data_IF_581427875002
#
_entry.id   IF_581427875002
#
_cell.length_a   1.000
_cell.length_b   1.000
_cell.length_c   1.000
_cell.angle_alpha   90.00
_cell.angle_beta   90.00
_cell.angle_gamma   90.00
#
_symmetry.space_group_name_H-M   'P 1'
#
loop_
_entity.id
_entity.type
_entity.pdbx_description
1 polymer ?
#
# COMPACT_ATOMS: atom_id res chain seq x y z
N UNK A 1 -21.79 -34.56 -29.08
CA UNK A 1 -21.76 -34.14 -27.62
C UNK A 1 -20.68 -34.75 -26.68
N UNK A 2 -19.96 -33.99 -26.69
CA UNK A 2 -18.55 -34.54 -26.06
C UNK A 2 -18.84 -34.82 -24.53
N UNK A 3 -18.32 -35.66 -23.99
CA UNK A 3 -18.57 -35.92 -22.34
C UNK A 3 -17.66 -35.29 -21.41
N UNK A 4 -18.42 -34.18 -21.29
CA UNK A 4 -17.53 -33.36 -20.05
C UNK A 4 -17.25 -34.10 -19.09
N UNK A 5 -15.96 -34.76 -19.32
CA UNK A 5 -15.51 -35.37 -17.91
C UNK A 5 -15.45 -34.98 -16.31
N UNK A 6 -16.19 -34.64 -15.50
CA UNK A 6 -15.93 -33.87 -14.30
C UNK A 6 -14.70 -34.70 -13.87
N UNK A 7 -13.34 -33.27 -13.33
CA UNK A 7 -12.56 -33.66 -12.85
C UNK A 7 -12.83 -34.75 -11.66
N UNK A 8 -11.60 -35.32 -11.20
CA UNK A 8 -11.91 -36.30 -9.67
C UNK A 8 -11.44 -35.50 -8.83
N UNK A 9 -12.95 -35.75 -7.83
CA UNK A 9 -13.25 -34.43 -6.87
C UNK A 9 -11.94 -34.36 -5.98
N UNK A 10 -10.46 -34.76 -5.85
CA UNK A 10 -9.59 -34.04 -5.52
C UNK A 10 -9.07 -32.68 -6.22
N UNK A 11 -9.19 -32.49 -7.34
CA UNK A 11 -8.76 -31.58 -7.70
C UNK A 11 -9.59 -30.58 -7.97
N UNK A 12 -11.05 -30.71 -7.79
CA UNK A 12 -11.91 -29.67 -7.37
C UNK A 12 -12.21 -29.20 -6.05
N UNK A 13 -11.48 -29.99 -5.03
CA UNK A 13 -11.72 -29.25 -3.58
C UNK A 13 -10.23 -28.50 -3.70
N UNK A 14 -9.06 -28.91 -4.36
CA UNK A 14 -7.90 -28.33 -4.53
C UNK A 14 -8.03 -26.65 -5.14
N UNK A 15 -8.93 -26.85 -6.69
CA UNK A 15 -8.96 -25.71 -6.74
C UNK A 15 -9.86 -24.69 -6.47
N UNK A 16 -11.07 -25.18 -5.61
CA UNK A 16 -12.14 -24.27 -4.97
C UNK A 16 -10.72 -23.74 -3.23
N UNK A 17 -9.89 -24.44 -3.28
CA UNK A 17 -9.23 -24.04 -1.83
C UNK A 17 -8.06 -22.84 -2.47
N UNK A 18 -7.58 -22.96 -3.27
CA UNK A 18 -6.86 -21.76 -4.33
C UNK A 18 -7.82 -20.58 -4.58
N UNK A 19 -8.66 -20.98 -5.03
CA UNK A 19 -9.60 -19.62 -5.73
C UNK A 19 -9.74 -18.98 -4.01
N UNK A 20 -10.38 -19.35 -3.26
CA UNK A 20 -10.75 -19.27 -1.56
C UNK A 20 -9.70 -18.42 -1.26
N UNK A 21 -8.37 -18.88 -1.42
CA UNK A 21 -6.85 -18.07 -0.87
C UNK A 21 -6.67 -16.88 -1.63
N UNK A 22 -6.62 -16.72 -2.93
CA UNK A 22 -6.75 -15.78 -3.41
C UNK A 22 -7.53 -15.17 -3.54
N UNK A 23 -8.81 -15.45 -3.38
CA UNK A 23 -10.14 -14.58 -3.16
C UNK A 23 -9.58 -13.71 -1.84
N UNK A 24 -9.64 -14.14 -0.90
CA UNK A 24 -8.87 -13.30 0.02
C UNK A 24 -7.88 -12.62 0.06
N UNK A 25 -7.01 -13.36 -0.89
CA UNK A 25 -5.63 -12.55 -0.99
C UNK A 25 -6.23 -11.08 -2.32
N UNK A 26 -6.47 -11.70 -2.53
CA UNK A 26 -6.88 -10.14 -3.43
C UNK A 26 -7.70 -9.03 -3.80
N UNK A 27 -9.04 -9.53 -2.74
CA UNK A 27 -10.17 -8.47 -2.16
C UNK A 27 -9.12 -7.92 -0.95
N UNK A 28 -8.53 -8.31 -0.01
CA UNK A 28 -7.39 -7.98 1.17
C UNK A 28 -6.83 -6.86 0.81
N UNK A 29 -6.01 -6.74 -0.61
CA UNK A 29 -5.15 -5.90 -1.35
C UNK A 29 -5.88 -4.89 -2.16
N UNK A 30 -6.80 -5.13 -2.65
CA UNK A 30 -7.39 -4.12 -2.77
C UNK A 30 -8.34 -2.81 -2.02
N UNK A 31 -8.57 -3.82 -1.33
CA UNK A 31 -9.38 -2.95 -0.06
C UNK A 31 -9.11 -2.39 0.73
N UNK A 32 -7.56 -2.71 0.98
CA UNK A 32 -6.45 -2.48 1.66
C UNK A 32 -6.14 -1.08 1.32
N UNK A 33 -5.94 -1.27 -0.11
CA UNK A 33 -5.61 0.94 -0.59
C UNK A 33 -6.35 1.05 -0.65
N UNK A 34 -7.49 1.16 -1.11
CA UNK A 34 -9.03 1.90 -0.59
C UNK A 34 -8.71 2.37 0.81
N UNK A 35 -9.07 1.21 1.71
CA UNK A 35 -9.00 1.72 3.16
C UNK A 35 -7.88 2.74 3.53
N UNK A 36 -6.63 2.39 3.53
CA UNK A 36 -5.87 2.43 3.59
C UNK A 36 -5.75 3.91 3.37
N UNK A 37 -5.67 4.31 2.48
CA UNK A 37 -5.56 5.93 1.47
C UNK A 37 -6.67 6.65 3.00
N UNK A 38 -8.13 5.83 2.82
CA UNK A 38 -9.32 6.99 2.90
C UNK A 38 -9.89 7.20 4.33
N UNK A 39 -8.89 5.95 4.89
CA UNK A 39 -9.31 5.87 6.74
C UNK A 39 -8.08 5.62 7.41
N UNK A 40 -8.37 6.85 8.15
CA UNK A 40 -7.00 7.00 9.40
C UNK A 40 -7.74 6.42 11.08
N UNK A 41 -6.67 5.85 11.74
CA UNK A 41 -7.36 5.50 13.08
C UNK A 41 -6.05 6.18 13.94
N UNK A 42 -6.54 7.01 15.09
CA UNK A 42 -5.71 7.67 15.87
C UNK A 42 -5.37 6.54 16.84
N UNK A 43 -4.40 6.07 16.90
CA UNK A 43 -3.35 4.77 17.90
C UNK A 43 -3.70 5.73 19.45
N UNK A 44 -2.69 6.75 19.82
CA UNK A 44 -2.93 7.68 21.00
C UNK A 44 -2.49 9.33 20.81
N UNK A 45 -3.40 9.75 22.05
CA UNK A 45 -2.35 11.04 22.24
C UNK A 45 -2.14 11.43 23.13
N UNK A 46 -0.85 12.35 23.04
CA UNK A 46 -0.09 12.95 24.31
C UNK A 46 -0.10 14.09 24.51
N UNK A 47 -0.24 14.80 25.69
CA UNK A 47 0.03 15.93 25.70
C UNK A 47 1.77 16.20 25.51
N UNK A 48 2.25 17.18 25.05
CA UNK A 48 3.22 17.26 25.39
C UNK A 48 3.88 18.65 25.87
N UNK A 49 5.11 18.21 27.13
CA UNK A 49 4.98 19.30 27.87
C UNK A 49 5.83 20.76 27.19
N UNK A 50 6.19 21.72 27.53
CA UNK A 50 6.73 23.03 27.09
C UNK A 50 8.05 22.77 26.46
N UNK A 51 9.52 21.61 26.89
CA UNK A 51 10.36 21.38 26.44
C UNK A 51 10.28 20.73 25.18
N UNK A 52 9.14 19.66 24.97
CA UNK A 52 8.85 19.22 23.68
C UNK A 52 8.48 20.00 22.50
N UNK A 53 7.74 20.76 22.78
CA UNK A 53 7.13 21.66 21.89
C UNK A 53 8.19 22.50 21.09
N UNK A 54 9.70 22.67 21.48
CA UNK A 54 10.56 22.89 20.60
C UNK A 54 11.42 22.19 20.03
N UNK A 55 11.36 20.78 20.04
CA UNK A 55 11.77 19.73 19.52
C UNK A 55 10.51 18.97 18.20
N UNK A 56 9.45 18.89 18.93
CA UNK A 56 8.34 18.54 17.81
C UNK A 56 7.47 19.76 17.21
N UNK A 57 8.22 19.53 16.11
CA UNK A 57 7.27 20.42 14.74
C UNK A 57 6.32 20.62 14.86
N UNK A 58 5.34 22.14 14.69
CA UNK A 58 4.02 22.07 14.43
C UNK A 58 3.18 21.28 13.04
N UNK A 59 4.12 20.77 12.56
CA UNK A 59 3.35 19.77 11.21
C UNK A 59 2.76 18.59 11.89
N UNK A 60 3.37 18.32 12.96
CA UNK A 60 2.89 16.95 13.63
C UNK A 60 1.93 16.95 15.09
N UNK A 61 1.52 18.03 15.49
CA UNK A 61 0.95 18.62 16.74
C UNK A 61 0.05 19.64 16.36
N UNK A 62 -1.43 19.19 16.97
CA UNK A 62 -1.95 20.19 17.31
C UNK A 62 -1.91 21.15 18.54
N UNK A 63 -0.95 22.17 18.58
CA UNK A 63 -0.65 22.81 20.20
C UNK A 63 0.22 22.14 21.01
N UNK A 64 -0.09 21.84 22.26
CA UNK A 64 0.56 20.71 22.93
C UNK A 64 0.31 19.26 22.64
N UNK A 65 -0.48 18.89 22.01
CA UNK A 65 -1.43 17.26 21.74
C UNK A 65 -0.67 17.03 20.28
N UNK A 66 0.43 15.72 20.76
CA UNK A 66 0.63 14.98 19.57
C UNK A 66 0.09 13.94 19.57
N UNK A 67 -0.73 13.91 17.88
CA UNK A 67 -1.58 12.47 17.69
C UNK A 67 -0.80 11.53 16.88
N UNK A 68 -0.48 10.35 17.18
CA UNK A 68 -0.68 9.08 16.22
C UNK A 68 -1.36 8.19 15.17
N UNK A 69 -1.43 8.55 14.20
CA UNK A 69 -2.48 7.80 13.15
C UNK A 69 -1.91 6.95 12.34
N UNK A 70 -2.77 6.04 12.04
CA UNK A 70 -2.11 5.33 11.53
C UNK A 70 -3.41 4.83 9.90
N UNK A 71 -2.96 4.35 8.77
CA UNK A 71 -3.72 3.96 7.94
C UNK A 71 -4.75 2.50 8.66
N UNK A 72 -5.72 2.57 8.41
CA UNK A 72 -7.16 1.51 8.75
C UNK A 72 -6.91 -0.03 7.98
N UNK A 73 -6.33 0.37 6.64
CA UNK A 73 -5.69 -0.43 5.29
C UNK A 73 -4.56 -1.24 6.06
N UNK A 74 -3.89 -1.25 7.04
CA UNK A 74 -3.23 -2.08 7.08
C UNK A 74 -3.47 -3.34 8.24
N UNK A 75 -4.73 -3.25 8.69
CA UNK A 75 -5.67 -4.53 8.90
C UNK A 75 -5.71 -5.74 7.71
N UNK A 76 -5.50 -5.35 6.34
CA UNK A 76 -5.37 -6.00 5.37
C UNK A 76 -4.27 -6.69 5.28
N UNK A 77 -2.85 -6.44 5.85
CA UNK A 77 -1.81 -7.24 5.77
C UNK A 77 -1.65 -8.26 6.30
N UNK A 78 -2.23 -8.82 7.41
CA UNK A 78 -2.56 -9.94 8.16
C UNK A 78 -2.78 -11.22 7.43
N UNK A 79 -3.92 -10.66 6.75
CA UNK A 79 -4.81 -11.51 5.75
C UNK A 79 -3.93 -11.73 4.03
N UNK A 80 -3.35 -10.81 4.07
CA UNK A 80 -2.69 -10.79 2.29
C UNK A 80 -1.03 -11.49 2.58
N UNK A 81 -0.87 -11.56 4.16
CA UNK A 81 0.29 -12.46 4.31
C UNK A 81 -0.07 -13.75 4.74
N UNK A 82 -1.27 -14.11 5.10
CA UNK A 82 -1.41 -15.28 5.31
C UNK A 82 -1.57 -16.40 4.15
N UNK A 83 -2.68 -15.20 3.20
CA UNK A 83 -3.12 -16.33 2.23
C UNK A 83 -1.93 -16.19 1.54
N UNK A 84 -0.99 -15.53 0.81
CA UNK A 84 0.21 -15.56 0.25
C UNK A 84 1.39 -16.36 0.46
N UNK A 85 1.24 -16.93 2.14
CA UNK A 85 2.26 -18.16 2.41
C UNK A 85 1.54 -19.09 2.15
N UNK A 86 0.27 -19.39 2.79
CA UNK A 86 -0.88 -20.51 2.28
C UNK A 86 -0.41 -20.74 0.76
N UNK A 87 -0.55 -19.72 -0.19
CA UNK A 87 -0.36 -20.32 -1.40
C UNK A 87 0.86 -20.55 -2.13
N UNK A 88 1.91 -20.27 -1.22
CA UNK A 88 3.61 -20.51 -1.63
C UNK A 88 3.59 -21.76 -1.19
N UNK A 89 3.08 -22.03 -0.27
CA UNK A 89 3.66 -23.57 0.57
C UNK A 89 2.54 -24.48 -0.37
N UNK A 90 1.39 -24.29 -0.43
CA UNK A 90 0.35 -25.60 -1.07
C UNK A 90 0.43 -25.48 -2.59
N UNK A 91 0.45 -24.77 -3.44
CA UNK A 91 0.20 -24.34 -4.77
C UNK A 91 2.28 -24.18 -5.41
N UNK A 92 2.94 -23.41 -4.29
CA UNK A 92 4.46 -23.30 -4.76
C UNK A 92 4.37 -21.90 -5.15
N UNK A 93 6.00 -20.99 -5.37
CA UNK A 93 6.15 -20.17 -5.31
C UNK A 93 5.82 -19.46 -6.81
N UNK A 94 5.50 -20.10 -8.11
CA UNK A 94 5.02 -19.54 -9.54
C UNK A 94 3.86 -19.50 -9.30
N UNK A 95 3.10 -19.89 -8.24
CA UNK A 95 1.51 -19.60 -8.37
C UNK A 95 1.03 -18.45 -7.32
N UNK A 96 1.56 -18.37 -6.35
CA UNK A 96 1.50 -17.49 -5.30
C UNK A 96 1.89 -16.16 -6.14
N UNK A 97 3.28 -16.38 -6.82
CA UNK A 97 3.63 -15.05 -7.49
C UNK A 97 2.42 -14.44 -8.49
N UNK A 98 1.96 -15.75 -9.35
CA UNK A 98 1.10 -15.20 -10.36
C UNK A 98 -0.29 -14.87 -9.67
N UNK A 99 -0.98 -14.74 -8.39
CA UNK A 99 -1.66 -14.90 -7.84
C UNK A 99 -1.44 -12.95 -7.32
N UNK A 100 -0.45 -12.47 -6.64
CA UNK A 100 0.29 -11.40 -6.19
C UNK A 100 0.30 -10.38 -7.63
N UNK A 101 1.00 -10.82 -8.83
CA UNK A 101 1.19 -9.96 -10.14
C UNK A 101 -0.67 -9.63 -10.80
N UNK A 102 -1.61 -10.76 -10.62
CA UNK A 102 -2.78 -10.49 -10.83
C UNK A 102 -3.06 -9.11 -9.73
N UNK A 103 -3.16 -9.31 -8.67
CA UNK A 103 -3.52 -8.50 -7.60
C UNK A 103 -2.75 -7.20 -7.84
N UNK A 104 -1.92 -6.82 -8.35
CA UNK A 104 -1.16 -5.52 -8.66
C UNK A 104 -1.77 -4.85 -10.01
N UNK A 105 -2.31 -5.71 -10.83
CA UNK A 105 -3.24 -5.47 -12.23
C UNK A 105 -4.26 -5.13 -11.80
N UNK A 106 -5.24 -5.90 -10.55
CA UNK A 106 -5.97 -5.50 -10.29
C UNK A 106 -6.39 -4.47 -9.67
N UNK A 107 -5.16 -3.62 -9.04
CA UNK A 107 -5.47 -2.26 -8.50
C UNK A 107 -5.11 -1.28 -9.84
N UNK A 108 -4.77 -1.70 -10.81
CA UNK A 108 -4.17 -0.61 -11.68
C UNK A 108 -5.55 -0.43 -12.63
N UNK A 109 -6.46 -2.04 -13.00
CA UNK A 109 -7.67 -1.76 -13.45
C UNK A 109 -8.66 -0.74 -12.53
N UNK A 110 -8.38 -1.39 -11.42
CA UNK A 110 -9.14 -0.31 -10.11
C UNK A 110 -9.25 1.45 -10.05
N UNK A 111 -8.06 1.58 -10.63
CA UNK A 111 -7.89 2.87 -10.90
C UNK A 111 -7.93 3.81 -11.87
N UNK A 112 -8.09 2.65 -13.06
CA UNK A 112 -8.40 3.03 -14.27
C UNK A 112 -10.07 3.18 -14.72
N UNK A 113 -10.89 2.28 -13.62
CA UNK A 113 -11.95 2.61 -13.69
C UNK A 113 -12.77 3.83 -13.11
N UNK A 114 -12.03 4.16 -12.02
CA UNK A 114 -12.33 5.44 -10.73
C UNK A 114 -11.91 6.33 -12.04
N UNK A 115 -10.86 6.39 -12.47
CA UNK A 115 -10.28 7.46 -13.41
C UNK A 115 -11.31 7.68 -14.26
N UNK A 116 -11.81 6.88 -15.54
CA UNK A 116 -12.73 6.80 -16.32
C UNK A 116 -14.36 7.59 -15.73
N UNK A 117 -14.57 6.59 -14.35
CA UNK A 117 -15.50 7.51 -13.55
C UNK A 117 -15.65 8.84 -13.50
N UNK A 118 -14.43 9.26 -12.77
CA UNK A 118 -14.47 10.70 -12.62
C UNK A 118 -14.46 11.42 -13.90
N UNK A 119 -14.28 11.34 -15.03
CA UNK A 119 -14.32 12.12 -16.13
C UNK A 119 -15.38 11.63 -17.09
N UNK A 120 -16.47 10.91 -16.17
CA UNK A 120 -17.92 10.76 -16.91
C UNK A 120 -18.83 12.35 -16.41
N UNK A 121 -19.80 12.20 -17.13
CA UNK A 121 -20.88 13.26 -16.55
C UNK A 121 -21.47 12.54 -15.79
N UNK A 122 -21.83 13.08 -14.72
CA UNK A 122 -22.56 12.91 -13.77
C UNK A 122 -24.34 13.43 -14.15
N UNK A 123 -25.18 12.52 -13.31
CA UNK A 123 -26.58 13.05 -13.29
C UNK A 123 -26.94 13.49 -11.72
N UNK A 124 -27.65 14.64 -12.04
CA UNK A 124 -27.88 15.44 -11.09
C UNK A 124 -29.43 15.28 -10.51
N UNK A 125 -29.49 14.71 -9.44
CA UNK A 125 -30.48 14.62 -8.40
C UNK A 125 -31.16 12.75 -8.43
N UNK A 126 -29.91 11.88 -8.84
CA UNK A 126 -30.34 10.48 -9.08
C UNK A 126 -28.91 9.76 -7.70
N UNK A 127 -28.21 10.42 -7.57
CA UNK A 127 -27.40 10.23 -6.47
C UNK A 127 -26.64 11.28 -5.25
N UNK A 128 -26.68 10.75 -4.37
CA UNK A 128 -26.10 12.14 -3.23
C UNK A 128 -24.58 11.52 -2.90
N UNK A 129 -23.69 10.43 -3.68
CA UNK A 129 -22.71 10.23 -3.72
C UNK A 129 -21.72 10.47 -4.22
N UNK A 130 -22.07 11.46 -5.18
CA UNK A 130 -20.95 12.25 -6.10
C UNK A 130 -19.84 12.73 -5.01
N UNK A 131 -20.20 13.78 -4.34
CA UNK A 131 -18.72 14.17 -3.44
C UNK A 131 -18.09 13.06 -2.55
N UNK A 132 -18.56 11.84 -2.66
CA UNK A 132 -17.93 10.43 -1.47
C UNK A 132 -17.18 10.22 -2.69
N UNK A 133 -17.35 9.95 -3.83
CA UNK A 133 -16.70 9.27 -5.15
C UNK A 133 -15.28 10.24 -5.36
N UNK A 134 -15.33 11.79 -5.68
CA UNK A 134 -14.45 12.43 -6.25
C UNK A 134 -13.78 12.25 -4.81
N UNK A 135 -14.18 12.55 -3.40
CA UNK A 135 -13.08 12.53 -2.52
C UNK A 135 -12.36 11.64 -2.32
N UNK A 136 -12.68 9.94 -2.47
CA UNK A 136 -11.86 9.03 -2.82
C UNK A 136 -11.16 9.07 -3.61
N UNK A 137 -11.63 9.49 -4.72
CA UNK A 137 -10.60 9.69 -6.25
C UNK A 137 -9.97 10.46 -6.17
N UNK A 138 -9.70 11.64 -5.82
CA UNK A 138 -8.60 12.52 -5.76
C UNK A 138 -7.58 12.21 -4.68
N UNK A 139 -7.84 11.46 -3.54
CA UNK A 139 -6.59 10.85 -2.27
C UNK A 139 -6.18 9.97 -3.19
N UNK A 140 -7.35 9.04 -3.97
CA UNK A 140 -6.16 8.09 -4.48
C UNK A 140 -5.35 8.30 -5.34
N UNK A 141 -6.08 8.88 -6.73
CA UNK A 141 -4.81 9.30 -7.81
C UNK A 141 -3.72 10.05 -6.88
N UNK A 142 -3.94 11.05 -5.80
CA UNK A 142 -2.53 11.73 -5.33
C UNK A 142 -1.57 11.12 -4.69
N UNK A 143 -2.21 9.78 -3.07
CA UNK A 143 -1.26 9.36 -3.03
C UNK A 143 -1.08 8.63 -4.38
N UNK A 144 -1.46 7.84 -5.07
CA UNK A 144 -0.53 6.90 -5.84
C UNK A 144 0.55 7.33 -6.75
N UNK A 145 0.21 8.80 -7.13
CA UNK A 145 1.48 9.81 -7.81
C UNK A 145 2.55 9.85 -6.98
N UNK A 146 1.87 10.09 -5.54
CA UNK A 146 2.85 10.69 -4.14
C UNK A 146 3.68 9.39 -4.26
N UNK A 147 3.02 8.02 -3.57
CA UNK A 147 4.14 6.72 -3.87
C UNK A 147 4.55 6.35 -4.85
N UNK A 148 4.32 6.59 -6.21
CA UNK A 148 5.28 6.45 -7.54
C UNK A 148 6.74 7.26 -7.68
N UNK A 149 6.26 8.67 -6.88
CA UNK A 149 7.38 9.53 -6.83
C UNK A 149 8.57 9.19 -5.80
N UNK A 150 7.75 8.94 -4.57
CA UNK A 150 8.26 8.32 -3.53
C UNK A 150 9.19 7.24 -3.66
N UNK A 151 8.81 5.82 -4.15
CA UNK A 151 9.57 4.93 -4.39
C UNK A 151 10.39 5.39 -5.81
N UNK A 152 10.48 5.64 -6.70
CA UNK A 152 11.33 5.98 -7.65
C UNK A 152 12.42 6.55 -7.12
N UNK A 153 12.02 7.53 -6.68
CA UNK A 153 13.46 8.43 -5.58
C UNK A 153 14.00 7.56 -3.96
N UNK A 154 13.51 6.98 -3.77
CA UNK A 154 13.71 5.53 -2.64
C UNK A 154 14.88 5.09 -3.08
N UNK A 155 14.12 3.70 -4.74
CA UNK A 155 15.20 3.26 -5.16
C UNK A 155 16.25 3.87 -5.53
N UNK A 156 16.47 5.00 -6.36
CA UNK A 156 17.23 5.66 -6.51
C UNK A 156 18.38 5.99 -5.41
N UNK A 157 18.19 6.40 -4.07
CA UNK A 157 18.71 6.05 -2.95
C UNK A 157 19.66 4.47 -2.62
N UNK A 158 18.72 3.89 -3.09
CA UNK A 158 19.11 2.49 -2.37
C UNK A 158 20.03 2.20 -2.91
N UNK A 159 19.84 1.79 -4.74
CA UNK A 159 21.03 1.70 -5.59
C UNK A 159 22.49 2.50 -5.38
N UNK A 160 22.61 3.98 -4.73
CA UNK A 160 23.10 4.35 -4.54
C UNK A 160 23.95 4.32 -3.66
N UNK A 161 23.57 3.97 -2.37
CA UNK A 161 23.65 3.43 -1.25
C UNK A 161 24.13 2.09 -1.24
N UNK A 162 23.86 1.38 -1.54
CA UNK A 162 24.37 -0.06 -1.68
C UNK A 162 25.54 -0.14 -2.08
N UNK A 163 26.03 1.13 -3.62
CA UNK A 163 27.32 0.57 -4.36
C UNK A 163 28.28 1.67 -3.79
N UNK A 164 28.26 2.51 -2.52
CA UNK A 164 28.85 3.35 -2.10
C UNK A 164 29.57 2.68 -1.13
N UNK A 165 28.30 1.68 0.19
CA UNK A 165 28.56 0.41 1.06
C UNK A 165 29.24 -0.28 0.28
N UNK A 166 29.75 -0.75 -0.55
CA UNK A 166 30.55 -1.59 -1.61
C UNK A 166 31.50 -0.90 -2.14
N UNK A 167 31.61 -0.16 -2.19
CA UNK A 167 32.92 0.40 -2.64
C UNK A 167 33.53 0.75 -1.34
N UNK A 168 33.26 1.23 -0.39
CA UNK A 168 33.42 1.74 0.99
C UNK A 168 33.75 0.10 1.52
N UNK A 169 33.63 -0.79 1.71
CA UNK A 169 34.03 -2.09 2.20
C UNK A 169 34.35 -3.52 1.46
N UNK A 170 35.07 -2.87 -0.14
CA UNK A 170 35.98 -3.52 -0.74
C UNK A 170 34.77 -4.70 -0.96
N UNK A 171 33.52 -4.46 -1.13
CA UNK A 171 32.92 -5.39 -1.23
C UNK A 171 32.35 -6.62 0.43
N UNK A 172 33.07 -6.57 0.85
CA UNK A 172 32.87 -7.37 2.32
C UNK A 172 31.98 -6.50 2.77
N UNK A 173 31.13 -7.77 3.62
CA UNK A 173 29.73 -7.67 4.84
C UNK A 173 28.87 -6.89 3.68
N UNK A 174 27.77 -7.96 2.85
CA UNK A 174 26.91 -7.99 2.19
C UNK A 174 25.79 -7.40 3.11
N UNK A 175 25.59 -7.97 4.39
CA UNK A 175 24.51 -7.83 5.61
C UNK A 175 24.62 -6.06 5.66
N UNK A 176 25.99 -5.64 6.20
CA UNK A 176 25.73 -4.46 6.31
C UNK A 176 24.85 -3.69 5.30
N UNK A 177 25.57 -3.50 3.87
CA UNK A 177 25.07 -2.62 2.75
C UNK A 177 23.81 -2.90 2.30
N UNK A 178 23.13 -3.95 2.50
CA UNK A 178 22.02 -4.16 2.60
C UNK A 178 20.84 -3.97 3.38
N UNK A 179 21.27 -4.12 4.78
CA UNK A 179 20.19 -3.09 6.13
C UNK A 179 20.40 -2.21 5.83
N UNK A 180 21.97 -1.33 5.58
CA UNK A 180 22.08 0.34 5.24
C UNK A 180 21.20 1.26 4.49
N UNK A 181 21.25 0.37 2.98
CA UNK A 181 20.62 0.98 1.86
C UNK A 181 18.98 0.95 2.45
N UNK A 182 18.58 -0.40 2.41
CA UNK A 182 17.09 -0.47 2.87
C UNK A 182 16.59 0.39 4.08
N UNK A 183 17.39 0.59 5.11
CA UNK A 183 16.84 1.80 6.14
C UNK A 183 16.60 2.92 5.48
N UNK A 184 17.90 3.51 5.32
CA UNK A 184 17.90 5.25 4.54
C UNK A 184 16.94 5.33 3.29
N UNK A 185 16.97 4.14 2.79
CA UNK A 185 15.66 4.30 1.32
C UNK A 185 14.20 4.02 1.87
N UNK A 186 14.09 3.36 3.21
CA UNK A 186 12.12 3.36 3.53
C UNK A 186 12.48 4.71 4.76
N UNK A 187 13.46 5.02 4.65
CA UNK A 187 13.17 6.32 5.35
C UNK A 187 13.26 7.32 4.55
N UNK A 188 13.95 7.35 3.40
CA UNK A 188 13.11 8.45 2.39
C UNK A 188 12.12 8.52 1.80
N UNK A 189 11.41 7.28 1.42
CA UNK A 189 10.62 7.07 0.82
C UNK A 189 9.24 6.95 1.82
N UNK A 190 8.98 7.37 2.90
CA UNK A 190 8.07 7.60 3.86
C UNK A 190 8.13 9.28 4.19
N UNK A 191 9.55 9.53 4.18
CA UNK A 191 9.66 11.09 4.11
C UNK A 191 9.38 11.61 2.75
N UNK A 192 9.51 11.17 1.74
CA UNK A 192 8.97 11.71 0.32
C UNK A 192 7.18 11.82 0.36
N UNK A 193 6.72 10.56 0.47
CA UNK A 193 5.59 10.23 0.60
C UNK A 193 4.53 11.52 1.34
N UNK A 194 5.03 11.67 2.84
CA UNK A 194 4.72 12.49 3.45
C UNK A 194 4.64 14.09 3.29
N UNK A 195 5.92 14.04 3.06
CA UNK A 195 6.31 15.21 1.86
C UNK A 195 5.13 15.95 0.23
N UNK A 196 5.26 15.06 -0.29
CA UNK A 196 3.72 15.09 -1.77
C UNK A 196 2.97 15.36 -1.15
N UNK A 197 2.17 14.48 -0.17
CA UNK A 197 1.02 14.74 0.39
C UNK A 197 0.72 16.33 1.42
N UNK A 198 1.81 16.71 1.71
CA UNK A 198 1.49 17.45 2.99
C UNK A 198 1.35 19.31 1.37
N UNK A 199 2.34 19.30 0.25
CA UNK A 199 2.24 20.11 -0.53
C UNK A 199 1.03 19.51 -1.50
N UNK A 200 0.45 18.43 -1.67
CA UNK A 200 -0.76 18.62 -2.46
C UNK A 200 -1.94 18.94 -1.30
N UNK A 201 -2.06 18.95 -0.21
CA UNK A 201 -2.95 19.92 0.23
C UNK A 201 -3.93 18.38 0.77
N UNK A 202 -3.09 16.66 0.65
CA UNK A 202 -4.21 15.96 0.94
C UNK A 202 -3.16 15.41 2.33
N UNK A 203 -2.85 16.53 3.50
CA UNK A 203 -3.06 16.21 4.40
C UNK A 203 -4.07 16.82 5.21
N UNK A 204 -4.87 15.68 5.90
CA UNK A 204 -6.15 16.60 6.64
C UNK A 204 -6.07 18.30 6.90
N UNK A 205 -7.38 18.36 6.58
CA UNK A 205 -8.46 19.59 6.87
C UNK A 205 -9.28 18.40 7.09
#
# INVERSE_FOLDING_TARGET
MSGEKTPPVATYKRDALFLSLAGIFLTSLVLGNVIGTTKFVTIFSVELSDWMLTVVPELIRDNSVYTMSVPVGVIAYPFTFLATDLLSELYGRKKAQLVVWVGFWMNVFMLFLMTVNHWLPSTSGVSGGLQLFEGVYEFMIGNTIASMVAYLVAQTVDVRLFHFWKDLTDGKHLWLRNNASTTVSQLVDSTAILSILYFAGNLGQ
#
